data_IF_923833049530
#
_entry.id   IF_923833049530
#
_cell.length_a   1.000
_cell.length_b   1.000
_cell.length_c   1.000
_cell.angle_alpha   90.00
_cell.angle_beta   90.00
_cell.angle_gamma   90.00
#
_symmetry.space_group_name_H-M   'P 1'
#
loop_
_entity.id
_entity.type
_entity.pdbx_description
1 polymer ?
#
# COMPACT_ATOMS: atom_id res chain seq x y z
N UNK A 1 -33.58 -12.52 -8.68
CA UNK A 1 -33.60 -10.85 -9.01
C UNK A 1 -31.71 -10.54 -9.46
N UNK A 2 -30.91 -10.29 -10.29
CA UNK A 2 -29.90 -9.42 -10.32
C UNK A 2 -29.80 -8.22 -8.95
N UNK A 3 -29.32 -8.30 -8.42
CA UNK A 3 -29.31 -6.80 -7.82
C UNK A 3 -27.90 -6.05 -8.49
N UNK A 4 -28.51 -4.86 -8.75
CA UNK A 4 -27.78 -3.96 -9.98
C UNK A 4 -26.20 -4.01 -9.10
N UNK A 5 -25.48 -3.62 -9.81
CA UNK A 5 -24.07 -3.05 -9.15
C UNK A 5 -24.65 -2.34 -8.25
N UNK A 6 -24.50 -1.48 -7.02
CA UNK A 6 -24.19 -0.68 -6.31
C UNK A 6 -22.97 0.11 -5.84
N UNK A 7 -22.45 0.80 -6.22
CA UNK A 7 -20.95 1.71 -6.18
C UNK A 7 -20.68 1.88 -4.03
N UNK A 8 -20.04 1.22 -3.75
CA UNK A 8 -19.58 1.99 -2.38
C UNK A 8 -19.76 3.79 -2.13
N UNK A 9 -19.93 4.20 -0.73
CA UNK A 9 -19.50 5.69 -0.75
C UNK A 9 -17.97 6.00 -1.22
N UNK A 10 -17.93 7.00 -1.54
CA UNK A 10 -16.58 7.42 -2.08
C UNK A 10 -15.87 7.74 -0.76
N UNK A 11 -14.53 7.03 -0.49
CA UNK A 11 -13.61 7.06 0.56
C UNK A 11 -12.88 8.28 0.42
N UNK A 12 -12.74 8.75 1.83
CA UNK A 12 -12.12 10.67 1.63
C UNK A 12 -10.86 10.82 0.61
N UNK A 13 -10.52 9.73 -0.22
CA UNK A 13 -9.61 10.08 -0.44
C UNK A 13 -9.30 9.47 -2.08
N UNK A 14 -10.09 8.90 -2.52
CA UNK A 14 -10.72 8.06 -3.52
C UNK A 14 -10.18 6.51 -3.78
N UNK A 15 -9.60 6.09 -2.71
CA UNK A 15 -9.54 4.84 -2.23
C UNK A 15 -10.26 3.77 -1.46
N UNK A 16 -10.42 2.98 -2.20
CA UNK A 16 -11.31 1.56 -1.57
C UNK A 16 -10.80 0.37 -1.78
N UNK A 17 -9.98 -0.15 -0.90
CA UNK A 17 -9.42 -1.04 -0.38
C UNK A 17 -9.47 -2.08 0.59
N UNK A 18 -11.12 -2.47 0.82
CA UNK A 18 -11.58 -3.26 1.71
C UNK A 18 -10.64 -4.40 2.65
N UNK A 19 -9.93 -4.94 1.74
CA UNK A 19 -8.97 -6.59 1.87
C UNK A 19 -8.21 -6.34 2.09
N UNK A 20 -7.69 -4.98 2.04
CA UNK A 20 -5.71 -4.51 2.83
C UNK A 20 -4.94 -5.17 1.61
N UNK A 21 -5.40 -5.05 0.05
CA UNK A 21 -4.00 -5.58 -0.87
C UNK A 21 -3.15 -4.19 -1.27
N UNK A 22 -3.22 -2.87 -0.42
CA UNK A 22 -2.12 -2.01 -0.87
C UNK A 22 -1.79 -1.92 0.43
N UNK A 23 -0.38 -1.07 0.77
CA UNK A 23 0.68 -1.03 2.07
C UNK A 23 -0.05 0.51 2.10
N UNK A 24 0.09 1.26 3.36
CA UNK A 24 -0.52 2.32 3.75
C UNK A 24 0.66 3.06 3.09
N UNK A 25 2.28 2.66 2.64
CA UNK A 25 3.07 3.68 2.21
C UNK A 25 2.26 4.03 0.79
N UNK A 26 2.04 2.39 0.22
CA UNK A 26 1.27 2.78 -1.28
C UNK A 26 -0.09 4.00 -1.62
N UNK A 27 -0.92 3.69 -0.48
CA UNK A 27 -1.92 4.47 -0.09
C UNK A 27 -1.73 5.97 -0.41
N UNK A 28 -0.42 6.49 0.83
CA UNK A 28 -0.07 7.50 1.00
C UNK A 28 0.92 8.36 -0.22
N UNK A 29 1.38 7.50 -0.98
CA UNK A 29 2.30 7.96 -2.16
C UNK A 29 1.05 8.22 -3.19
N UNK A 30 -0.34 8.10 -3.53
CA UNK A 30 -1.26 8.03 -4.43
C UNK A 30 -1.89 9.01 -3.78
N UNK A 31 -2.06 9.27 -2.56
CA UNK A 31 -2.65 10.41 -1.41
C UNK A 31 -1.91 11.80 -2.25
N UNK A 32 -0.18 11.75 -1.69
CA UNK A 32 0.63 12.69 -1.80
C UNK A 32 0.28 13.04 -3.09
N UNK A 33 0.20 12.61 -4.36
CA UNK A 33 0.59 12.50 -5.66
C UNK A 33 -0.82 13.12 -6.27
N UNK A 34 -2.11 12.83 -5.44
CA UNK A 34 -3.07 13.43 -5.59
C UNK A 34 -3.68 14.88 -5.02
N UNK A 35 -2.86 15.19 -4.08
CA UNK A 35 -2.65 16.82 -2.94
C UNK A 35 -1.71 17.35 -4.03
N UNK A 36 -0.91 16.76 -4.48
CA UNK A 36 0.18 17.54 -5.56
C UNK A 36 -0.70 17.98 -6.96
N UNK A 37 -1.51 17.04 -7.59
CA UNK A 37 -2.15 17.68 -8.65
C UNK A 37 -3.19 18.45 -8.92
N UNK A 38 -4.13 18.35 -7.07
CA UNK A 38 -4.86 19.53 -6.62
C UNK A 38 -4.61 20.74 -7.14
N UNK A 39 -3.44 20.94 -6.88
CA UNK A 39 -2.11 22.59 -6.61
C UNK A 39 -2.23 22.48 -7.93
N UNK A 40 -1.78 22.36 -9.25
CA UNK A 40 -1.79 22.56 -10.70
C UNK A 40 -2.86 23.13 -11.09
N UNK A 41 -2.30 24.18 -12.25
CA UNK A 41 -3.75 24.97 -12.97
C UNK A 41 -4.23 23.80 -13.63
N UNK A 42 -4.13 22.87 -13.80
CA UNK A 42 -4.56 21.28 -14.85
C UNK A 42 -4.61 20.31 -13.52
N UNK A 43 -5.97 20.26 -12.72
CA UNK A 43 -6.11 19.44 -11.80
C UNK A 43 -6.22 18.10 -12.86
N UNK A 44 -5.52 17.17 -11.57
CA UNK A 44 -5.91 15.79 -12.06
C UNK A 44 -5.78 14.51 -11.19
N UNK A 45 -6.93 14.17 -10.68
CA UNK A 45 -7.57 13.03 -9.86
C UNK A 45 -7.64 11.32 -10.47
N UNK A 46 -6.88 10.64 -9.45
CA UNK A 46 -6.32 9.54 -9.70
C UNK A 46 -7.36 8.43 -8.50
N UNK A 47 -8.85 7.38 -8.84
CA UNK A 47 -9.14 6.98 -7.78
C UNK A 47 -8.64 5.37 -8.28
N UNK A 48 -8.88 4.81 -6.73
CA UNK A 48 -8.30 3.57 -6.97
C UNK A 48 -9.27 2.71 -6.23
N UNK A 49 -9.33 1.53 -6.74
CA UNK A 49 -10.58 0.66 -6.10
C UNK A 49 -10.28 -0.53 -6.65
N UNK A 50 -10.12 -1.51 -5.02
CA UNK A 50 -9.03 -2.68 -5.44
C UNK A 50 -10.39 -3.84 -4.36
N UNK A 51 -10.16 -5.06 -5.09
CA UNK A 51 -11.67 -5.77 -4.51
C UNK A 51 -11.47 -7.33 -4.87
N UNK A 52 -11.32 -7.85 -3.97
CA UNK A 52 -11.10 -9.20 -3.88
C UNK A 52 -12.18 -10.03 -4.95
N UNK A 53 -13.05 -9.69 -5.21
CA UNK A 53 -14.53 -10.10 -6.50
C UNK A 53 -15.49 -9.08 -6.92
N UNK A 54 -15.45 -9.04 -8.11
CA UNK A 54 -16.79 -8.30 -8.47
C UNK A 54 -18.05 -9.17 -8.60
N UNK A 55 -18.01 -10.37 -7.70
CA UNK A 55 -19.49 -11.15 -7.25
C UNK A 55 -20.40 -10.88 -8.57
N UNK A 56 -19.45 -11.63 -9.37
CA UNK A 56 -20.45 -12.01 -10.85
C UNK A 56 -20.45 -10.58 -11.58
N UNK A 57 -20.15 -9.03 -11.09
CA UNK A 57 -20.61 -8.09 -12.25
C UNK A 57 -19.61 -7.88 -12.93
N UNK A 58 -19.39 -7.34 -13.89
CA UNK A 58 -18.37 -7.33 -15.40
C UNK A 58 -17.27 -5.76 -15.00
N UNK A 59 -16.32 -5.67 -15.08
CA UNK A 59 -14.99 -5.23 -14.42
C UNK A 59 -15.80 -3.56 -15.21
N UNK A 60 -16.27 -3.62 -16.44
CA UNK A 60 -16.96 -2.37 -17.05
C UNK A 60 -18.00 -1.62 -16.44
N UNK A 61 -19.09 -2.50 -15.61
CA UNK A 61 -19.88 -2.07 -15.05
C UNK A 61 -19.76 -0.86 -13.42
N UNK A 62 -18.83 -2.36 -12.84
CA UNK A 62 -18.32 -1.78 -11.39
C UNK A 62 -17.62 -0.26 -11.67
N UNK A 63 -16.42 -0.20 -12.41
CA UNK A 63 -15.32 0.71 -13.29
C UNK A 63 -16.43 1.87 -13.72
N UNK A 64 -17.23 1.60 -14.52
CA UNK A 64 -18.23 3.16 -14.91
C UNK A 64 -19.13 3.31 -13.91
N UNK A 65 -19.36 2.92 -13.27
CA UNK A 65 -20.57 2.75 -11.85
C UNK A 65 -20.16 3.75 -10.71
N UNK A 66 -18.76 3.26 -10.38
CA UNK A 66 -18.18 3.66 -9.35
C UNK A 66 -17.59 5.18 -9.64
N UNK A 67 -17.07 5.21 -11.04
CA UNK A 67 -16.48 6.74 -11.80
C UNK A 67 -17.67 7.70 -11.97
N UNK A 68 -18.67 7.58 -12.12
CA UNK A 68 -19.68 8.23 -11.61
C UNK A 68 -20.49 8.20 -10.43
N UNK A 69 -20.12 7.61 -9.49
CA UNK A 69 -20.97 7.76 -8.16
C UNK A 69 -19.75 8.59 -7.40
N UNK A 70 -18.81 8.07 -7.46
CA UNK A 70 -17.54 9.07 -7.06
C UNK A 70 -17.30 10.31 -7.49
N UNK A 71 -17.66 10.51 -8.66
CA UNK A 71 -17.23 11.93 -9.21
C UNK A 71 -16.11 12.07 -9.74
N UNK A 72 -15.12 10.90 -9.67
CA UNK A 72 -13.64 11.32 -9.98
C UNK A 72 -13.36 12.14 -10.86
N UNK A 73 -12.65 13.52 -10.35
CA UNK A 73 -11.85 14.49 -10.86
C UNK A 73 -12.46 15.89 -9.98
N UNK A 74 -11.78 16.48 -9.92
CA UNK A 74 -11.49 18.24 -8.90
C UNK A 74 -12.44 19.33 -10.08
N UNK A 75 -13.64 19.43 -9.07
CA UNK A 75 -14.56 20.37 -9.42
C UNK A 75 -14.26 21.62 -10.43
N UNK A 76 -14.88 21.50 -11.43
CA UNK A 76 -14.10 22.77 -12.59
C UNK A 76 -13.67 21.92 -14.08
N UNK A 77 -12.61 20.88 -13.59
CA UNK A 77 -11.66 20.56 -14.58
C UNK A 77 -12.24 18.77 -15.17
N UNK A 78 -12.89 18.49 -14.61
CA UNK A 78 -13.35 17.33 -14.71
C UNK A 78 -12.83 16.56 -15.12
N UNK A 79 -11.21 16.18 -14.64
CA UNK A 79 -9.96 15.52 -15.21
C UNK A 79 -9.74 14.41 -14.02
N UNK A 80 -10.78 13.15 -14.40
CA UNK A 80 -10.25 12.16 -13.57
C UNK A 80 -10.46 10.54 -13.84
N UNK A 81 -9.70 9.75 -13.33
CA UNK A 81 -9.76 8.17 -14.01
C UNK A 81 -10.09 7.47 -12.49
N UNK A 82 -10.74 6.51 -12.67
CA UNK A 82 -10.25 5.32 -11.83
C UNK A 82 -9.61 4.03 -12.23
N UNK A 83 -8.66 3.21 -11.32
CA UNK A 83 -8.07 2.17 -11.59
C UNK A 83 -9.00 1.30 -10.98
N UNK A 84 -8.95 -0.23 -11.65
CA UNK A 84 -10.10 -1.31 -10.75
C UNK A 84 -9.19 -2.44 -10.69
N UNK A 85 -9.28 -2.75 -9.67
CA UNK A 85 -8.35 -4.02 -9.77
C UNK A 85 -9.31 -5.27 -8.65
N UNK A 86 -9.67 -6.05 -9.74
CA UNK A 86 -10.46 -7.53 -8.84
C UNK A 86 -9.50 -8.40 -8.69
N UNK A 87 -8.99 -8.68 -7.91
CA UNK A 87 -8.17 -9.59 -7.57
C UNK A 87 -8.60 -11.37 -8.07
N UNK A 88 -9.11 -12.13 -7.18
CA UNK A 88 -9.93 -13.18 -7.60
C UNK A 88 -10.03 -13.16 -9.31
N UNK A 89 -10.82 -12.55 -9.70
CA UNK A 89 -11.19 -12.26 -11.54
C UNK A 89 -10.20 -12.61 -12.09
N UNK A 90 -8.75 -11.95 -11.58
CA UNK A 90 -7.85 -11.22 -12.33
C UNK A 90 -8.08 -10.06 -13.57
N UNK A 91 -8.38 -9.69 -13.12
CA UNK A 91 -8.87 -8.47 -14.03
C UNK A 91 -8.54 -7.14 -13.61
N UNK A 92 -8.73 -6.09 -14.69
CA UNK A 92 -7.97 -5.07 -14.44
C UNK A 92 -8.76 -3.95 -15.25
N UNK A 93 -9.11 -2.73 -14.80
CA UNK A 93 -9.53 -1.78 -15.99
C UNK A 93 -9.33 -0.36 -15.46
N UNK A 94 -9.35 0.57 -16.53
CA UNK A 94 -8.71 1.98 -16.09
C UNK A 94 -9.98 2.72 -16.76
N UNK A 95 -10.90 3.33 -16.08
CA UNK A 95 -11.86 4.20 -16.29
C UNK A 95 -11.75 5.09 -16.48
N UNK A 96 -11.69 6.08 -17.68
CA UNK A 96 -11.63 7.83 -17.73
C UNK A 96 -12.29 8.83 -18.37
N UNK A 97 -12.85 9.85 -17.24
CA UNK A 97 -13.69 10.56 -18.08
C UNK A 97 -13.32 11.20 -19.13
N UNK A 98 -14.61 11.51 -19.66
CA UNK A 98 -14.35 12.30 -21.18
C UNK A 98 -13.34 13.31 -21.63
N UNK A 99 -12.69 14.33 -20.35
CA UNK A 99 -11.89 15.26 -20.76
C UNK A 99 -10.37 14.50 -20.32
N UNK A 100 -10.16 13.21 -20.03
CA UNK A 100 -8.94 12.62 -19.33
C UNK A 100 -8.91 12.00 -21.09
N UNK A 101 -9.99 11.63 -21.73
CA UNK A 101 -9.61 10.85 -22.85
C UNK A 101 -8.87 11.30 -24.05
N UNK A 102 -8.60 12.46 -24.50
CA UNK A 102 -8.34 13.20 -24.61
C UNK A 102 -6.68 13.19 -25.05
N UNK A 103 -6.42 13.49 -23.75
CA UNK A 103 -5.27 13.20 -22.97
C UNK A 103 -4.65 11.63 -23.09
N UNK A 104 -5.55 10.84 -22.64
CA UNK A 104 -5.08 9.34 -22.19
C UNK A 104 -6.00 8.94 -23.14
N UNK A 105 -5.36 8.19 -24.33
CA UNK A 105 -6.37 7.22 -24.91
C UNK A 105 -6.57 5.89 -24.65
N UNK A 106 -7.04 4.87 -25.13
CA UNK A 106 -7.93 3.88 -24.65
C UNK A 106 -6.44 2.51 -25.54
N UNK A 107 -5.94 3.20 -25.83
CA UNK A 107 -4.41 2.83 -26.61
C UNK A 107 -3.31 2.70 -25.08
N UNK A 108 -3.22 3.82 -24.55
CA UNK A 108 -2.69 3.79 -23.91
C UNK A 108 -2.86 3.54 -22.04
N UNK A 109 -4.25 3.57 -21.75
CA UNK A 109 -4.17 2.85 -20.45
C UNK A 109 -4.54 1.17 -20.42
N UNK A 110 -4.48 0.56 -21.92
CA UNK A 110 -4.29 -0.58 -22.22
C UNK A 110 -2.79 -1.15 -22.03
N UNK A 111 -1.92 -0.12 -22.45
CA UNK A 111 -0.28 -0.69 -22.33
C UNK A 111 -0.78 -0.06 -21.09
N UNK A 112 -0.97 0.76 -19.92
CA UNK A 112 -0.22 0.84 -18.58
C UNK A 112 -0.66 -0.54 -18.05
N UNK A 113 -1.70 -1.16 -18.42
CA UNK A 113 -2.54 -2.34 -17.71
C UNK A 113 -1.32 -3.01 -18.04
N UNK A 114 -1.09 -3.70 -19.18
CA UNK A 114 -0.21 -4.88 -19.89
C UNK A 114 0.97 -4.83 -18.98
N UNK A 115 1.49 -3.38 -18.76
CA UNK A 115 2.66 -3.21 -17.67
C UNK A 115 2.35 -3.69 -16.36
N UNK A 116 1.32 -3.35 -15.96
CA UNK A 116 1.14 -3.75 -14.63
C UNK A 116 0.67 -5.25 -14.39
N UNK A 117 0.20 -5.51 -15.37
CA UNK A 117 0.24 -7.07 -15.75
C UNK A 117 1.12 -8.24 -15.15
N UNK A 118 2.67 -8.03 -14.94
CA UNK A 118 3.17 -9.20 -14.22
C UNK A 118 3.39 -8.89 -12.68
N UNK A 119 3.66 -8.35 -12.36
CA UNK A 119 3.13 -7.55 -10.85
C UNK A 119 1.96 -8.04 -10.42
N UNK A 120 1.21 -8.45 -10.91
CA UNK A 120 -0.61 -8.69 -10.25
C UNK A 120 -0.44 -9.78 -10.51
N UNK A 121 0.18 -10.77 -11.31
CA UNK A 121 -0.28 -11.67 -11.84
C UNK A 121 1.29 -12.58 -10.14
N UNK A 122 2.33 -11.59 -10.28
CA UNK A 122 3.24 -12.30 -8.68
C UNK A 122 2.28 -11.87 -6.98
N UNK A 123 1.26 -11.26 -7.16
CA UNK A 123 0.70 -10.87 -6.23
C UNK A 123 1.02 -9.50 -5.47
N UNK A 124 2.19 -8.70 -6.60
CA UNK A 124 2.48 -7.38 -6.28
C UNK A 124 1.80 -6.34 -6.49
N UNK A 125 0.10 -6.00 -5.85
CA UNK A 125 -0.63 -5.55 -6.22
C UNK A 125 -0.11 -4.13 -5.71
N UNK A 126 0.50 -3.37 -4.85
CA UNK A 126 1.83 -2.71 -4.94
C UNK A 126 2.13 -1.71 -5.39
N UNK A 127 3.05 -2.66 -6.25
CA UNK A 127 4.24 -2.19 -7.82
C UNK A 127 2.87 -2.24 -8.49
N UNK A 128 1.85 -2.89 -9.10
CA UNK A 128 1.22 -2.99 -9.88
C UNK A 128 0.45 -1.27 -9.95
N UNK A 129 -0.32 -1.13 -8.82
CA UNK A 129 -1.13 0.15 -8.82
C UNK A 129 -0.26 1.25 -8.91
N UNK A 130 0.81 1.31 -8.52
CA UNK A 130 1.72 2.23 -8.78
C UNK A 130 2.63 2.99 -9.75
N UNK A 131 2.70 1.43 -10.77
CA UNK A 131 3.16 1.39 -12.14
C UNK A 131 2.03 2.15 -12.87
N UNK A 132 0.56 2.03 -12.93
CA UNK A 132 -0.57 2.65 -13.65
C UNK A 132 0.02 4.33 -12.92
N UNK A 133 -0.22 3.94 -11.58
CA UNK A 133 -0.35 5.82 -11.29
C UNK A 133 0.46 6.63 -11.88
N UNK A 134 1.67 6.04 -11.50
CA UNK A 134 2.87 6.85 -12.19
C UNK A 134 2.93 7.25 -13.83
N UNK A 135 2.49 5.84 -14.59
CA UNK A 135 2.07 6.26 -16.19
C UNK A 135 1.43 7.03 -16.33
N UNK A 136 -0.45 7.19 -15.85
CA UNK A 136 -1.27 8.18 -15.94
C UNK A 136 -0.50 9.41 -15.58
N UNK A 137 -0.29 9.89 -14.43
CA UNK A 137 0.40 11.31 -14.15
C UNK A 137 1.15 11.60 -14.98
N UNK A 138 2.28 10.68 -15.94
CA UNK A 138 2.80 11.82 -16.57
C UNK A 138 2.43 11.61 -17.69
N UNK A 139 1.61 11.14 -17.82
CA UNK A 139 1.30 10.88 -19.80
C UNK A 139 0.21 12.12 -19.77
N UNK A 140 -0.59 12.04 -18.26
CA UNK A 140 -1.59 13.46 -18.59
C UNK A 140 -0.59 14.84 -18.53
N UNK A 141 0.08 14.90 -17.93
CA UNK A 141 1.23 16.06 -17.66
C UNK A 141 2.28 16.53 -19.18
N UNK A 142 2.94 15.05 -19.54
CA UNK A 142 3.78 15.33 -20.77
C UNK A 142 3.03 15.23 -21.61
N UNK A 143 1.76 14.99 -21.97
CA UNK A 143 0.75 14.85 -23.45
C UNK A 143 0.87 16.50 -23.79
N UNK A 144 0.57 16.89 -22.60
CA UNK A 144 0.47 18.45 -22.75
C UNK A 144 1.63 19.72 -23.74
N UNK A 145 2.83 19.60 -23.71
CA UNK A 145 3.57 19.65 -24.71
C UNK A 145 3.20 19.23 -26.06
N UNK A 146 2.79 20.06 -27.29
CA UNK A 146 2.67 20.04 -28.29
C UNK A 146 3.54 21.08 -28.74
N UNK A 147 4.39 20.62 -29.10
CA UNK A 147 5.80 21.30 -29.96
C UNK A 147 6.07 20.37 -31.04
N UNK A 148 5.71 20.91 -32.08
CA UNK A 148 5.49 19.90 -33.37
C UNK A 148 7.22 19.76 -33.11
N UNK A 149 7.48 18.34 -33.93
CA UNK A 149 8.58 17.78 -34.57
C UNK A 149 8.12 15.82 -34.46
N UNK A 150 8.26 16.24 -36.17
CA UNK A 150 7.63 14.10 -36.70
C UNK A 150 8.84 13.62 -36.61
N UNK A 151 9.09 12.84 -35.52
CA UNK A 151 9.70 11.85 -34.99
C UNK A 151 8.96 10.45 -34.39
N UNK A 152 8.62 9.47 -35.13
CA UNK A 152 8.38 8.50 -34.60
C UNK A 152 9.09 7.90 -33.75
N UNK A 153 9.29 8.45 -32.20
CA UNK A 153 10.26 8.04 -31.14
C UNK A 153 9.51 6.94 -30.75
N UNK A 154 9.71 5.80 -30.82
CA UNK A 154 9.69 4.45 -29.80
C UNK A 154 10.05 4.86 -28.61
N UNK A 155 8.38 5.26 -27.80
CA UNK A 155 8.70 5.64 -26.41
C UNK A 155 9.69 4.80 -26.02
N UNK A 156 10.83 4.96 -25.57
CA UNK A 156 11.89 3.69 -25.25
C UNK A 156 11.17 3.73 -23.46
N UNK A 157 10.78 2.55 -23.33
CA UNK A 157 10.83 1.36 -22.65
C UNK A 157 12.05 2.00 -21.13
N UNK A 158 13.08 2.49 -21.54
CA UNK A 158 14.43 2.66 -20.48
C UNK A 158 14.51 3.88 -19.83
N UNK A 159 13.83 4.88 -20.37
CA UNK A 159 13.63 6.69 -19.55
C UNK A 159 12.19 6.13 -18.62
N UNK A 160 11.34 4.91 -18.36
CA UNK A 160 10.54 5.46 -17.38
C UNK A 160 10.70 4.30 -16.24
N UNK A 161 11.32 3.08 -17.00
CA UNK A 161 12.32 1.99 -16.04
C UNK A 161 13.64 2.87 -15.31
N UNK A 162 14.39 4.18 -15.87
CA UNK A 162 15.54 4.54 -14.70
C UNK A 162 14.71 5.46 -14.09
N UNK A 163 13.50 6.01 -14.08
CA UNK A 163 12.66 6.80 -12.82
C UNK A 163 12.06 6.36 -11.75
N UNK A 164 11.73 4.89 -12.72
CA UNK A 164 10.83 3.81 -11.66
C UNK A 164 12.67 3.33 -10.42
N UNK A 165 13.57 3.35 -10.86
CA UNK A 165 14.65 2.78 -10.21
C UNK A 165 14.88 4.26 -9.25
N UNK A 166 14.91 5.33 -9.95
CA UNK A 166 15.29 6.63 -9.08
C UNK A 166 14.30 6.70 -7.97
N UNK A 167 12.69 5.85 -8.19
CA UNK A 167 11.79 5.80 -7.37
C UNK A 167 12.32 5.05 -6.08
N UNK A 168 12.64 3.82 -6.49
CA UNK A 168 13.18 2.60 -5.74
C UNK A 168 14.28 3.10 -4.98
N UNK A 169 15.52 3.71 -5.74
CA UNK A 169 16.41 4.25 -4.92
C UNK A 169 15.83 5.31 -3.63
N UNK A 170 15.04 6.06 -4.17
CA UNK A 170 14.80 7.29 -2.84
C UNK A 170 14.06 6.64 -1.78
N UNK A 171 13.08 5.32 -2.35
CA UNK A 171 12.48 4.72 -1.62
C UNK A 171 13.27 3.86 -0.67
N UNK A 172 14.45 3.25 -1.05
CA UNK A 172 15.42 2.99 -0.03
C UNK A 172 16.59 3.09 0.73
N UNK A 173 16.44 4.73 -0.03
CA UNK A 173 17.53 5.45 0.52
C UNK A 173 16.72 6.07 1.79
N UNK A 174 15.38 6.34 2.14
CA UNK A 174 14.35 6.49 3.12
C UNK A 174 14.82 4.89 4.76
N UNK A 175 14.92 3.99 3.87
CA UNK A 175 15.21 3.05 4.80
C UNK A 175 16.16 2.52 5.50
N UNK A 176 17.27 3.11 4.26
CA UNK A 176 18.67 2.67 4.69
C UNK A 176 19.25 4.19 5.73
N UNK A 177 18.48 5.11 5.77
CA UNK A 177 19.46 6.85 6.59
C UNK A 177 18.54 6.37 7.78
N UNK A 178 17.58 5.20 8.27
CA UNK A 178 17.42 4.51 9.34
C UNK A 178 18.87 3.55 9.95
N UNK A 179 19.35 3.23 9.21
CA UNK A 179 20.27 1.93 9.68
C UNK A 179 22.12 2.42 9.74
N UNK A 180 22.21 4.16 9.16
CA UNK A 180 23.19 4.43 9.30
C UNK A 180 23.75 5.69 10.22
N UNK A 181 22.83 5.76 11.40
CA UNK A 181 23.16 6.60 12.41
C UNK A 181 23.37 5.61 13.55
N UNK A 182 23.60 4.85 13.35
CA UNK A 182 24.20 3.67 15.45
C UNK A 182 26.03 3.39 14.43
N UNK A 183 26.67 4.27 13.73
CA UNK A 183 27.80 3.78 14.17
C UNK A 183 28.82 4.95 14.49
N UNK A 184 28.90 4.66 15.71
CA UNK A 184 29.87 5.68 17.06
C UNK A 184 29.49 5.80 17.74
N UNK A 185 28.93 4.36 18.97
CA UNK A 185 29.40 4.28 20.66
C UNK A 185 29.22 3.06 20.59
N UNK A 186 29.96 2.90 22.16
CA UNK A 186 30.16 1.47 22.86
C UNK A 186 29.44 1.04 23.65
N UNK A 187 28.08 1.55 23.43
CA UNK A 187 26.77 1.60 23.57
C UNK A 187 25.88 0.07 24.01
N UNK A 188 26.52 -0.41 22.54
CA UNK A 188 25.99 -1.58 21.91
C UNK A 188 26.13 -2.72 22.48
N UNK A 189 27.31 -2.99 23.20
CA UNK A 189 27.63 -4.74 23.64
C UNK A 189 27.08 -4.41 25.67
N UNK A 190 26.61 -3.14 25.56
CA UNK A 190 25.89 -3.21 27.44
C UNK A 190 24.34 -3.09 27.54
N UNK A 191 24.15 -3.12 26.35
CA UNK A 191 22.34 -3.39 25.66
C UNK A 191 22.06 -5.01 25.80
N UNK A 192 23.03 -5.56 25.24
CA UNK A 192 23.13 -7.56 25.02
C UNK A 192 23.05 -8.14 25.59
N UNK A 193 23.83 -7.25 26.95
CA UNK A 193 24.55 -8.42 27.80
C UNK A 193 23.53 -8.10 29.06
N UNK A 194 22.73 -6.78 28.91
CA UNK A 194 21.44 -6.67 29.97
C UNK A 194 20.05 -7.72 29.59
N UNK A 195 20.79 -7.87 27.83
CA UNK A 195 19.00 -8.80 27.75
C UNK A 195 19.44 -10.07 27.75
N UNK A 196 20.71 -10.47 27.64
CA UNK A 196 21.33 -12.18 28.12
C UNK A 196 20.75 -12.20 29.20
N UNK A 197 21.25 -11.13 30.50
CA UNK A 197 21.26 -11.15 31.66
C UNK A 197 19.87 -11.79 32.20
N UNK A 198 18.92 -11.03 31.52
CA UNK A 198 17.35 -10.92 31.99
C UNK A 198 16.76 -12.46 31.66
N UNK A 199 17.31 -12.90 30.44
CA UNK A 199 17.29 -14.22 29.58
C UNK A 199 17.58 -15.37 30.90
N UNK A 200 18.69 -14.97 30.87
CA UNK A 200 19.15 -16.17 31.94
C UNK A 200 18.55 -16.32 33.41
N UNK A 201 18.11 -14.83 33.73
CA UNK A 201 17.63 -14.70 35.19
C UNK A 201 16.08 -15.59 34.74
N UNK A 202 15.50 -14.92 34.21
CA UNK A 202 14.15 -15.28 33.99
C UNK A 202 14.28 -17.02 33.66
N UNK A 203 14.91 -17.69 32.68
CA UNK A 203 15.47 -19.47 32.85
C UNK A 203 15.96 -19.98 34.41
N UNK A 204 16.73 -19.55 34.54
CA UNK A 204 17.49 -19.55 36.41
C UNK A 204 15.68 -19.35 36.99
N UNK A 205 14.99 -18.59 37.02
CA UNK A 205 13.16 -18.60 37.43
C UNK A 205 12.76 -19.59 37.32
N UNK A 206 12.52 -19.85 35.99
CA UNK A 206 11.52 -20.85 35.57
C UNK A 206 12.28 -22.40 36.28
N UNK A 207 13.16 -22.64 36.36
CA UNK A 207 13.87 -23.84 36.37
C UNK A 207 14.27 -24.18 37.41
N UNK A 208 15.00 -23.27 38.30
CA UNK A 208 15.45 -23.41 39.44
C UNK A 208 14.50 -23.63 41.09
N UNK A 209 13.58 -24.52 40.59
CA UNK A 209 12.75 -24.72 41.93
C UNK A 209 12.90 -25.97 42.29
N UNK A 210 13.99 -26.93 42.31
CA UNK A 210 13.28 -28.06 42.66
C UNK A 210 15.07 -29.12 42.92
N UNK A 211 14.80 -29.62 44.60
CA UNK A 211 15.92 -29.86 45.36
C UNK A 211 16.69 -29.19 46.84
N UNK A 212 16.37 -30.19 47.63
CA UNK A 212 16.42 -31.01 48.27
C UNK A 212 16.57 -30.50 49.64
N UNK A 213 15.46 -31.40 50.57
CA UNK A 213 15.65 -32.26 52.10
C UNK A 213 16.89 -31.53 52.64
N UNK A 214 16.68 -31.52 54.19
CA UNK A 214 17.63 -31.29 55.13
C UNK A 214 16.67 -31.23 56.16
N UNK A 215 16.35 -32.29 57.14
CA UNK A 215 15.97 -32.79 58.24
C UNK A 215 16.40 -32.21 59.03
N UNK A 216 15.86 -31.05 60.42
CA UNK A 216 16.04 -31.69 61.34
C UNK A 216 14.84 -30.98 62.57
N UNK A 217 14.54 -32.04 63.16
CA UNK A 217 13.86 -32.38 64.60
C UNK A 217 13.62 -30.54 65.50
N UNK A 218 12.28 -30.85 66.56
CA UNK A 218 12.27 -30.02 67.74
C UNK A 218 10.85 -29.60 67.69
N UNK A 219 10.49 -30.46 68.39
CA UNK A 219 9.35 -29.97 70.00
C UNK A 219 8.58 -28.67 69.69
N UNK A 220 7.24 -29.57 70.41
CA UNK A 220 7.02 -29.30 71.63
C UNK A 220 5.54 -28.16 71.86
N UNK A 221 4.91 -28.74 71.67
CA UNK A 221 3.23 -28.45 72.96
C UNK A 221 2.35 -27.74 72.83
N UNK A 222 0.98 -28.93 72.72
CA UNK A 222 0.32 -27.62 73.61
C UNK A 222 -0.99 -26.90 72.94
N UNK A 223 -2.07 -26.98 72.70
CA UNK A 223 -3.19 -27.98 73.42
C UNK A 223 -4.36 -26.59 73.46
N UNK A 224 -5.77 -27.43 73.96
CA UNK A 224 -7.17 -26.79 74.43
C UNK A 224 -7.58 -26.42 73.50
N UNK A 225 -8.80 -26.85 72.87
CA UNK A 225 -10.12 -27.24 73.46
C UNK A 225 -10.93 -26.19 73.59
N UNK A 226 -12.29 -26.88 72.93
CA UNK A 226 -13.62 -26.69 73.68
C UNK A 226 -14.57 -25.70 72.71
N UNK A 227 -15.78 -26.45 71.98
CA UNK A 227 -16.84 -26.48 71.91
C UNK A 227 -17.61 -24.56 71.74
N UNK A 228 -18.82 -24.41 70.77
CA UNK A 228 -20.06 -25.14 70.77
C UNK A 228 -20.19 -24.83 69.22
#
# INVERSE_FOLDING_TARGET
>A
FLSAFTAPEKPEYGIYDPDHYLTDETISQIRELNNVNSKKSEKFQMGVYVVKSLNGETIETVANETARAWKIGYSGDNHGVLIVVAVQDRKSRIETSNNVASKITDYQTHRFLTTARPYFKNGDYNKGVLSIVNNLNYMFYSGSSTTSSSSRSSYDYTTNSSRLRELERYAGESSSSRRHRKSSSSDGVIVFGVLIYFIVMIIGFLFGGRGSRGDDSGGGWWGGDSSD
#
